data_IF_506893346972
#
_entry.id   IF_506893346972
#
_cell.length_a   1.000
_cell.length_b   1.000
_cell.length_c   1.000
_cell.angle_alpha   90.00
_cell.angle_beta   90.00
_cell.angle_gamma   90.00
#
_symmetry.space_group_name_H-M   'P 1'
#
loop_
_entity.id
_entity.type
_entity.pdbx_description
1 polymer ?
#
# COMPACT_ATOMS: atom_id res chain seq x y z
N UNK A 1 -24.49 -37.07 68.89
CA UNK A 1 -24.25 -35.57 68.63
C UNK A 1 -22.47 -35.86 67.28
N UNK A 2 -23.15 -35.43 66.30
CA UNK A 2 -22.23 -35.34 65.11
C UNK A 2 -22.11 -34.28 64.54
N UNK A 3 -20.77 -33.51 65.34
CA UNK A 3 -20.79 -32.35 64.64
C UNK A 3 -19.46 -32.02 63.46
N UNK A 4 -20.47 -31.70 61.92
CA UNK A 4 -19.94 -31.82 60.91
C UNK A 4 -19.09 -30.01 61.04
N UNK A 5 -18.03 -30.54 61.08
CA UNK A 5 -16.91 -28.96 60.26
C UNK A 5 -17.17 -28.80 59.25
N UNK A 6 -17.91 -27.57 58.76
CA UNK A 6 -17.74 -27.06 57.51
C UNK A 6 -16.93 -26.35 57.04
N UNK A 7 -15.76 -26.28 56.98
CA UNK A 7 -14.34 -25.40 56.52
C UNK A 7 -15.01 -24.55 54.92
N UNK A 8 -16.07 -23.55 55.10
CA UNK A 8 -15.86 -22.47 53.89
C UNK A 8 -14.56 -21.84 53.72
N UNK A 9 -14.45 -22.54 52.52
CA UNK A 9 -13.42 -22.42 51.44
C UNK A 9 -13.60 -21.34 50.74
N UNK A 10 -13.15 -19.76 51.20
CA UNK A 10 -13.89 -18.41 49.90
C UNK A 10 -12.33 -18.67 49.13
N UNK A 11 -12.63 -19.42 47.77
CA UNK A 11 -11.80 -18.45 46.72
C UNK A 11 -11.97 -17.36 46.65
N UNK A 12 -11.27 -16.54 46.76
CA UNK A 12 -10.91 -14.92 46.15
C UNK A 12 -10.05 -15.48 45.18
N UNK A 13 -10.88 -15.54 44.14
CA UNK A 13 -10.24 -15.60 43.08
C UNK A 13 -10.14 -14.04 42.65
N UNK A 14 -9.12 -13.65 43.07
CA UNK A 14 -8.48 -12.40 42.06
C UNK A 14 -7.82 -12.42 41.03
N UNK A 15 -8.85 -11.98 39.73
CA UNK A 15 -8.87 -12.08 38.90
C UNK A 15 -8.09 -10.94 38.32
N UNK A 16 -6.61 -11.03 37.86
CA UNK A 16 -5.72 -10.29 37.82
C UNK A 16 -6.02 -9.42 36.88
N UNK A 17 -5.86 -7.59 35.99
CA UNK A 17 -6.80 -7.21 35.56
C UNK A 17 -5.62 -7.45 34.22
N UNK A 18 -6.52 -8.55 32.97
CA UNK A 18 -6.33 -8.92 31.91
C UNK A 18 -5.57 -7.64 31.31
N UNK A 19 -4.20 -7.76 31.46
CA UNK A 19 -3.19 -6.52 30.94
C UNK A 19 -2.38 -7.22 29.49
N UNK A 20 -3.10 -8.01 28.98
CA UNK A 20 -3.26 -9.32 27.67
C UNK A 20 -3.81 -8.60 26.63
N UNK A 21 -3.40 -7.77 25.05
CA UNK A 21 -3.90 -8.24 24.12
C UNK A 21 -4.20 -9.43 24.04
N UNK A 22 -5.71 -10.08 23.31
CA UNK A 22 -5.97 -11.16 23.49
C UNK A 22 -5.48 -11.28 21.86
N UNK A 23 -4.96 -12.74 21.78
CA UNK A 23 -4.85 -12.99 20.10
C UNK A 23 -3.77 -12.21 19.37
N UNK A 24 -2.98 -12.55 18.71
CA UNK A 24 -2.07 -12.06 17.81
C UNK A 24 -3.24 -11.29 16.48
N UNK A 25 -2.89 -10.42 15.74
CA UNK A 25 -3.84 -9.68 15.07
C UNK A 25 -2.86 -9.65 13.70
N UNK A 26 -3.89 -10.50 12.65
CA UNK A 26 -3.63 -11.17 10.96
C UNK A 26 -4.20 -10.04 10.30
N UNK A 27 -4.14 -10.44 8.77
CA UNK A 27 -4.94 -9.48 8.06
C UNK A 27 -5.17 -8.66 7.92
N UNK A 28 -6.23 -7.79 7.70
CA UNK A 28 -6.97 -5.89 8.09
C UNK A 28 -6.96 -5.98 9.54
N UNK A 29 -7.15 -6.77 10.65
CA UNK A 29 -6.36 -6.61 11.74
C UNK A 29 -5.28 -5.72 12.39
N UNK A 30 -4.19 -6.41 11.25
CA UNK A 30 -3.15 -6.48 11.98
C UNK A 30 -2.97 -4.70 11.33
N UNK A 31 -3.11 -4.54 9.79
CA UNK A 31 -3.12 -3.35 9.65
C UNK A 31 -3.33 -2.04 10.29
N UNK A 32 -4.85 -2.50 10.75
CA UNK A 32 -5.16 -1.44 11.46
C UNK A 32 -4.55 -1.09 12.91
N UNK A 33 -3.78 -2.25 13.82
CA UNK A 33 -3.03 -2.29 14.99
C UNK A 33 -2.20 -1.24 14.90
N UNK A 34 -1.64 -1.68 13.28
CA UNK A 34 0.04 -1.09 12.99
C UNK A 34 0.11 0.42 13.02
N UNK A 35 -1.08 0.99 12.02
CA UNK A 35 -1.46 2.35 12.08
C UNK A 35 -1.77 2.99 13.14
N UNK A 36 -2.57 2.46 13.96
CA UNK A 36 -3.12 3.19 15.37
C UNK A 36 -1.47 3.23 16.02
N UNK A 37 -1.32 2.26 16.46
CA UNK A 37 0.22 2.21 17.17
C UNK A 37 1.30 3.05 16.42
N UNK A 38 1.24 3.96 15.09
CA UNK A 38 2.52 4.58 14.66
C UNK A 38 2.31 5.83 15.37
N UNK A 39 3.05 6.51 15.32
CA UNK A 39 3.71 8.18 15.28
C UNK A 39 2.88 9.11 14.47
N UNK A 40 2.30 8.69 13.40
CA UNK A 40 2.17 9.67 12.39
C UNK A 40 0.52 9.43 12.71
N UNK A 41 0.45 11.00 12.69
CA UNK A 41 -0.84 11.39 12.60
C UNK A 41 -2.04 11.18 11.40
N UNK A 42 -1.28 10.87 10.39
CA UNK A 42 -2.14 10.23 8.78
C UNK A 42 -1.85 8.88 9.23
N UNK A 43 -1.42 7.80 9.91
CA UNK A 43 -1.70 6.68 9.83
C UNK A 43 -2.88 6.27 10.64
N UNK A 44 -2.67 7.04 11.97
CA UNK A 44 -3.90 6.96 13.22
C UNK A 44 -5.24 7.98 12.43
N UNK A 45 -4.80 8.36 11.79
CA UNK A 45 -6.74 9.09 10.95
C UNK A 45 -6.79 7.72 9.74
N UNK A 46 -5.78 7.20 9.13
CA UNK A 46 -6.16 6.41 7.83
C UNK A 46 -6.95 5.15 8.86
N UNK A 47 -6.44 4.49 9.93
CA UNK A 47 -7.01 3.48 10.64
C UNK A 47 -8.29 3.91 11.03
N UNK A 48 -8.35 5.00 11.78
CA UNK A 48 -9.61 5.24 12.27
C UNK A 48 -10.94 5.14 11.62
N UNK A 49 -10.57 6.14 10.16
CA UNK A 49 -11.14 6.18 8.92
C UNK A 49 -11.77 4.65 8.38
N UNK A 50 -10.58 3.82 8.25
CA UNK A 50 -10.87 2.65 7.74
C UNK A 50 -11.84 2.01 9.18
N UNK A 51 -11.60 1.78 10.09
CA UNK A 51 -12.58 1.26 11.08
C UNK A 51 -13.89 1.84 11.00
N UNK A 52 -14.13 3.01 11.12
CA UNK A 52 -15.50 3.66 10.61
C UNK A 52 -16.70 2.78 9.57
N UNK A 53 -15.41 3.13 8.19
CA UNK A 53 -16.24 2.67 6.69
C UNK A 53 -16.25 1.20 6.68
N UNK A 54 -15.45 0.30 7.29
CA UNK A 54 -15.49 -0.98 7.16
C UNK A 54 -15.75 -2.13 8.60
N UNK A 55 -15.68 -1.13 9.75
CA UNK A 55 -15.87 -2.11 10.91
C UNK A 55 -14.90 -2.67 11.36
N UNK A 56 -14.87 -3.11 12.72
CA UNK A 56 -14.11 -4.28 12.77
C UNK A 56 -15.50 -5.40 14.41
N UNK A 57 -15.04 -6.73 14.15
CA UNK A 57 -15.96 -7.21 14.69
C UNK A 57 -14.90 -7.61 16.35
N UNK A 58 -13.71 -7.24 16.09
CA UNK A 58 -12.41 -7.15 17.41
C UNK A 58 -12.48 -6.39 18.36
N UNK A 59 -13.19 -6.97 19.72
CA UNK A 59 -13.15 -5.85 20.57
C UNK A 59 -11.93 -5.19 20.86
N UNK A 60 -10.69 -5.97 21.00
CA UNK A 60 -9.26 -5.56 21.25
C UNK A 60 -8.82 -4.34 20.20
N UNK A 61 -9.09 -4.27 19.25
CA UNK A 61 -8.81 -3.17 17.97
C UNK A 61 -9.82 -2.06 18.42
N UNK A 62 -10.99 -2.26 19.03
CA UNK A 62 -11.97 -1.19 19.29
C UNK A 62 -11.42 -0.47 21.09
N UNK A 63 -10.80 -1.51 21.35
CA UNK A 63 -10.02 -0.94 22.54
C UNK A 63 -8.53 -0.31 22.70
N UNK A 64 -8.03 -0.39 21.25
CA UNK A 64 -6.68 0.21 21.20
C UNK A 64 -6.92 1.57 20.73
N UNK A 65 -8.03 2.12 19.62
CA UNK A 65 -8.52 3.14 19.22
C UNK A 65 -9.09 3.60 20.96
N UNK A 66 -10.35 3.13 21.42
CA UNK A 66 -10.39 3.78 22.58
C UNK A 66 -9.07 4.44 23.61
N UNK A 67 -7.98 3.29 23.94
CA UNK A 67 -7.30 3.79 24.27
C UNK A 67 -6.37 4.86 23.90
N UNK A 68 -6.23 5.63 22.82
CA UNK A 68 -5.65 6.25 22.35
C UNK A 68 -6.29 7.46 22.11
N UNK A 69 -7.57 7.06 21.80
CA UNK A 69 -8.56 8.31 22.11
C UNK A 69 -8.81 8.85 23.64
N UNK A 70 -8.83 7.98 24.23
CA UNK A 70 -8.36 8.39 26.14
C UNK A 70 -7.21 9.08 26.34
N UNK A 71 -6.17 8.44 26.17
CA UNK A 71 -4.91 8.94 25.50
C UNK A 71 -4.74 10.32 25.93
N UNK A 72 -5.27 10.87 24.22
CA UNK A 72 -5.25 12.37 23.57
C UNK A 72 -6.43 13.16 24.61
N UNK A 73 -7.37 12.66 24.80
CA UNK A 73 -8.11 13.82 25.60
C UNK A 73 -7.81 14.01 27.05
N UNK A 74 -6.87 13.39 27.75
CA UNK A 74 -6.22 13.20 28.86
C UNK A 74 -5.12 14.41 28.56
N UNK A 75 -4.70 14.59 27.02
CA UNK A 75 -3.19 15.70 27.15
C UNK A 75 -2.07 14.66 27.25
N UNK A 76 -2.11 13.77 27.45
CA UNK A 76 -1.05 12.59 26.89
C UNK A 76 -0.41 12.47 26.03
N UNK A 77 -1.59 13.17 24.65
CA UNK A 77 -0.96 12.93 23.25
C UNK A 77 -1.78 14.30 22.25
N UNK A 78 -0.17 14.80 21.74
CA UNK A 78 -1.30 15.89 21.14
C UNK A 78 -1.61 14.83 19.42
N UNK A 79 -2.60 15.60 19.14
CA UNK A 79 -3.29 14.95 18.25
C UNK A 79 -4.58 16.10 17.57
N UNK A 80 -4.34 15.57 15.99
CA UNK A 80 -5.20 17.20 14.78
C UNK A 80 -6.40 16.59 15.46
N UNK A 81 -7.16 17.64 15.20
CA UNK A 81 -9.12 17.80 15.69
C UNK A 81 -9.66 16.79 15.23
N UNK A 82 -8.96 16.95 13.74
CA UNK A 82 -9.47 16.15 12.34
C UNK A 82 -9.84 14.18 12.33
N UNK A 83 -8.08 14.14 13.18
CA UNK A 83 -8.03 12.50 13.83
C UNK A 83 -9.43 12.21 14.90
N UNK A 84 -9.27 13.22 15.93
CA UNK A 84 -10.02 13.14 16.54
C UNK A 84 -11.50 12.43 16.44
N UNK A 85 -11.76 13.14 15.73
CA UNK A 85 -13.03 13.44 15.17
C UNK A 85 -13.54 12.39 14.37
N UNK A 86 -12.52 11.35 13.68
CA UNK A 86 -12.87 10.30 13.14
C UNK A 86 -12.66 8.53 14.20
N UNK A 87 -11.53 9.33 15.09
CA UNK A 87 -11.91 8.05 16.66
C UNK A 87 -13.18 8.43 16.90
N UNK A 88 -14.01 9.71 17.24
CA UNK A 88 -15.34 9.64 17.83
C UNK A 88 -16.01 9.17 16.32
N UNK A 89 -16.29 8.94 15.56
CA UNK A 89 -16.99 8.99 14.28
C UNK A 89 -17.02 6.89 14.40
N UNK A 90 -15.26 6.54 14.70
CA UNK A 90 -15.74 5.21 14.54
C UNK A 90 -15.55 4.45 16.01
N UNK A 91 -15.86 4.84 16.78
CA UNK A 91 -16.23 4.70 18.09
C UNK A 91 -17.88 4.27 18.07
N UNK A 92 -18.63 5.85 17.77
CA UNK A 92 -19.78 5.99 17.44
C UNK A 92 -20.57 4.94 16.85
N UNK A 93 -19.84 4.25 15.36
CA UNK A 93 -20.20 3.28 14.63
C UNK A 93 -20.23 2.08 15.15
N UNK A 94 -19.81 1.79 16.10
CA UNK A 94 -19.98 0.28 16.72
C UNK A 94 -20.84 0.15 17.66
N UNK A 95 -21.81 1.19 18.21
CA UNK A 95 -23.03 1.17 19.07
C UNK A 95 -22.75 0.64 20.17
N UNK A 96 -21.50 0.46 20.36
CA UNK A 96 -21.66 0.00 21.79
C UNK A 96 -21.31 0.74 23.28
N UNK A 97 -22.29 0.17 23.57
CA UNK A 97 -22.61 1.43 25.40
C UNK A 97 -21.38 1.21 26.10
N UNK A 98 -20.24 0.39 25.68
CA UNK A 98 -18.91 0.40 26.80
C UNK A 98 -18.02 1.45 26.40
N UNK A 99 -18.22 2.34 25.68
CA UNK A 99 -17.22 3.30 25.34
C UNK A 99 -18.28 5.15 25.77
N UNK A 100 -19.26 5.17 26.36
CA UNK A 100 -20.07 6.14 26.31
C UNK A 100 -19.23 6.81 27.72
N UNK A 101 -18.66 6.49 28.86
CA UNK A 101 -17.95 6.48 29.68
C UNK A 101 -17.23 7.47 29.38
N UNK A 102 -15.84 6.78 28.55
CA UNK A 102 -14.57 7.54 27.01
C UNK A 102 -15.23 8.55 26.89
N UNK A 103 -16.31 8.99 25.91
CA UNK A 103 -16.77 10.09 25.16
C UNK A 103 -17.07 10.99 25.92
N UNK A 104 -17.89 10.36 27.30
CA UNK A 104 -18.21 11.63 27.83
C UNK A 104 -17.28 12.45 28.56
N UNK A 105 -16.58 11.47 29.12
CA UNK A 105 -14.81 11.93 29.50
C UNK A 105 -13.93 13.15 28.30
N UNK A 106 -13.88 12.59 26.83
CA UNK A 106 -13.72 13.21 26.17
C UNK A 106 -13.82 14.80 25.83
N UNK A 107 -15.45 14.51 25.65
CA UNK A 107 -16.39 15.83 25.20
C UNK A 107 -16.60 16.88 26.42
N UNK A 108 -15.70 16.30 27.62
CA UNK A 108 -15.28 17.02 28.85
C UNK A 108 -14.07 18.13 28.81
N UNK A 109 -13.67 17.35 27.98
CA UNK A 109 -12.00 17.75 28.13
C UNK A 109 -11.60 18.53 26.34
N UNK A 110 -12.59 18.25 25.54
CA UNK A 110 -12.69 18.44 23.84
C UNK A 110 -12.40 20.25 23.97
N UNK A 111 -11.59 21.01 22.99
CA UNK A 111 -11.44 22.47 23.17
C UNK A 111 -12.12 22.91 21.85
N UNK A 112 -12.02 22.14 21.19
CA UNK A 112 -12.77 22.91 19.67
C UNK A 112 -13.94 22.02 19.38
N UNK A 113 -14.67 22.81 18.63
CA UNK A 113 -16.47 23.09 18.30
C UNK A 113 -16.36 21.35 17.37
N UNK A 114 -15.42 21.30 16.40
CA UNK A 114 -15.44 20.50 15.90
C UNK A 114 -15.23 18.91 16.16
N UNK A 115 -14.40 18.60 17.22
CA UNK A 115 -14.31 17.68 18.12
C UNK A 115 -15.20 17.24 19.44
N UNK A 116 -16.25 17.94 19.21
CA UNK A 116 -17.11 18.72 20.75
C UNK A 116 -18.25 17.77 19.45
N UNK A 117 -18.66 18.25 18.54
CA UNK A 117 -19.68 18.05 17.39
C UNK A 117 -19.68 16.22 17.24
N UNK A 118 -18.75 15.87 16.88
CA UNK A 118 -18.47 14.64 16.51
C UNK A 118 -18.28 13.82 17.61
N UNK A 119 -17.54 13.86 18.96
CA UNK A 119 -18.22 13.30 20.06
C UNK A 119 -18.90 12.95 20.33
N UNK A 120 -20.00 13.78 20.16
CA UNK A 120 -21.36 13.99 20.92
C UNK A 120 -22.01 13.25 20.23
N UNK A 121 -22.38 13.08 18.74
CA UNK A 121 -22.83 12.44 18.02
C UNK A 121 -22.19 11.38 17.96
N UNK A 122 -21.03 10.64 18.34
CA UNK A 122 -20.90 9.48 18.56
C UNK A 122 -21.66 8.87 19.48
N UNK A 123 -21.42 9.91 20.70
CA UNK A 123 -22.28 9.36 22.31
C UNK A 123 -23.53 9.31 21.69
N UNK A 124 -24.30 9.79 21.39
CA UNK A 124 -25.97 9.81 21.14
C UNK A 124 -26.42 8.54 20.16
N UNK A 125 -25.08 8.31 19.51
CA UNK A 125 -25.34 7.05 18.93
C UNK A 125 -24.97 5.69 19.24
N UNK A 126 -24.40 5.45 20.62
CA UNK A 126 -24.23 4.61 21.44
C UNK A 126 -25.64 3.79 22.03
N UNK A 127 -26.00 2.33 21.83
CA UNK A 127 -27.24 1.80 22.28
C UNK A 127 -26.60 0.91 23.61
N UNK A 128 -28.15 0.48 24.18
CA UNK A 128 -27.94 -0.55 25.44
C UNK A 128 -27.40 -0.17 26.40
N UNK A 129 -27.32 -1.02 27.36
CA UNK A 129 -26.17 -1.42 28.74
C UNK A 129 -25.73 -1.92 28.65
N UNK A 130 -24.74 -1.73 29.72
CA UNK A 130 -23.98 -2.21 29.98
C UNK A 130 -23.05 -2.45 31.32
N UNK A 131 -22.42 -3.25 31.88
CA UNK A 131 -21.21 -3.53 32.84
C UNK A 131 -19.84 -3.51 32.92
N UNK A 132 -19.92 -3.71 31.30
CA UNK A 132 -18.32 -4.02 31.20
C UNK A 132 -18.11 -2.31 30.06
N UNK A 133 -17.75 -1.74 31.08
CA UNK A 133 -16.72 -0.11 30.31
C UNK A 133 -15.79 -0.03 30.06
N UNK A 134 -15.72 0.61 29.30
CA UNK A 134 -13.77 1.02 29.05
C UNK A 134 -13.16 1.44 29.93
N UNK A 135 -12.18 1.46 30.44
CA UNK A 135 -11.31 2.34 31.15
C UNK A 135 -10.06 2.56 30.87
N UNK A 136 -9.88 3.72 30.69
CA UNK A 136 -8.86 4.37 29.73
C UNK A 136 -7.31 4.17 30.35
N UNK A 137 -6.37 3.93 30.10
CA UNK A 137 -5.35 4.48 30.70
C UNK A 137 -4.89 2.95 31.05
N UNK A 138 -5.51 1.55 30.66
CA UNK A 138 -4.72 0.38 31.19
C UNK A 138 -4.67 -0.26 30.40
N UNK A 139 -4.53 0.01 28.75
CA UNK A 139 -3.76 -0.69 28.00
C UNK A 139 -2.10 0.28 27.60
N UNK A 140 -1.68 -0.28 27.61
CA UNK A 140 0.51 0.27 27.42
C UNK A 140 0.25 0.17 25.71
N UNK A 141 0.48 1.30 25.31
CA UNK A 141 0.29 1.49 23.99
C UNK A 141 1.92 0.81 23.34
N UNK A 142 3.00 1.56 24.12
CA UNK A 142 4.03 0.88 23.59
C UNK A 142 4.41 -0.42 23.43
N UNK A 143 3.84 -0.86 25.00
CA UNK A 143 4.55 -2.15 24.71
C UNK A 143 3.19 -3.05 23.64
N UNK A 144 2.40 -2.53 23.42
CA UNK A 144 1.22 -3.00 22.20
C UNK A 144 1.98 -2.95 20.84
N UNK A 145 2.84 -1.92 20.55
CA UNK A 145 3.84 -1.89 19.68
C UNK A 145 4.87 -2.70 19.54
N UNK A 146 5.26 -3.03 20.63
CA UNK A 146 6.90 -3.85 21.09
C UNK A 146 6.48 -5.27 20.84
N UNK A 147 5.40 -5.21 20.79
CA UNK A 147 4.61 -7.15 20.45
C UNK A 147 4.38 -7.28 19.38
N UNK A 148 3.52 -6.29 18.66
CA UNK A 148 2.93 -5.84 17.20
C UNK A 148 4.32 -6.23 16.56
N UNK A 149 5.63 -5.53 16.50
CA UNK A 149 6.77 -5.01 15.85
C UNK A 149 7.50 -7.03 15.67
N UNK A 150 7.18 -7.51 17.55
CA UNK A 150 7.71 -7.78 17.28
C UNK A 150 7.57 -9.92 16.63
N UNK A 151 6.20 -9.53 16.16
CA UNK A 151 5.35 -10.48 15.71
C UNK A 151 5.49 -10.31 14.27
N UNK A 152 5.74 -9.62 13.22
CA UNK A 152 5.86 -8.60 12.15
C UNK A 152 7.46 -9.29 11.63
N UNK A 153 8.16 -9.58 12.28
CA UNK A 153 10.00 -10.14 12.33
C UNK A 153 9.86 -11.60 12.24
N UNK A 154 8.55 -12.15 13.11
CA UNK A 154 8.49 -14.03 13.00
C UNK A 154 8.12 -14.26 11.76
N UNK A 155 6.95 -13.57 11.52
CA UNK A 155 5.86 -14.18 10.38
C UNK A 155 6.16 -13.81 8.91
N UNK A 156 8.01 -12.87 8.87
CA UNK A 156 8.51 -12.84 7.93
C UNK A 156 9.42 -13.75 7.21
N UNK A 157 9.92 -14.28 8.34
CA UNK A 157 11.23 -15.28 7.80
C UNK A 157 10.65 -16.52 7.55
N UNK A 158 8.80 -16.84 7.79
CA UNK A 158 8.79 -18.34 7.54
C UNK A 158 7.48 -18.83 6.64
N UNK A 159 6.46 -17.12 5.84
CA UNK A 159 5.42 -17.53 5.27
C UNK A 159 5.51 -16.64 3.49
N UNK A 160 6.79 -16.19 3.64
CA UNK A 160 6.83 -15.87 2.07
C UNK A 160 7.50 -16.44 1.06
N UNK A 161 6.08 -17.80 1.26
CA UNK A 161 6.36 -19.15 0.03
C UNK A 161 4.91 -18.81 -1.20
N UNK A 162 4.83 -17.37 -1.58
CA UNK A 162 4.14 -17.33 -2.74
C UNK A 162 4.72 -16.00 -3.23
N UNK A 163 4.84 -15.77 -4.71
CA UNK A 163 5.52 -14.98 -5.44
C UNK A 163 4.82 -13.53 -5.03
N UNK A 164 5.29 -12.22 -5.43
CA UNK A 164 4.69 -11.02 -5.43
C UNK A 164 3.91 -11.33 -7.01
N UNK A 165 4.28 -12.05 -7.84
CA UNK A 165 3.69 -12.39 -9.27
C UNK A 165 2.14 -12.64 -9.28
N UNK A 166 1.35 -12.88 -7.95
CA UNK A 166 0.47 -13.79 -8.09
C UNK A 166 -0.49 -12.36 -7.87
N UNK A 167 -0.26 -11.52 -7.22
CA UNK A 167 -0.78 -10.23 -7.16
C UNK A 167 -1.57 -9.67 -8.22
N UNK A 168 -2.72 -9.56 -8.15
CA UNK A 168 -3.86 -8.61 -8.92
C UNK A 168 -4.58 -7.43 -8.26
N UNK A 169 -4.73 -6.73 -9.11
CA UNK A 169 -5.66 -5.66 -9.11
C UNK A 169 -6.67 -6.08 -8.34
N UNK A 170 -7.49 -4.93 -7.55
CA UNK A 170 -8.64 -5.57 -7.05
C UNK A 170 -8.66 -6.57 -6.24
N UNK A 171 -7.68 -7.30 -5.42
CA UNK A 171 -7.48 -8.42 -4.61
C UNK A 171 -7.80 -7.64 -3.14
N UNK A 172 -8.73 -8.10 -2.74
CA UNK A 172 -8.80 -7.59 -1.34
C UNK A 172 -8.03 -7.36 -0.53
N UNK A 173 -7.83 -6.84 0.82
CA UNK A 173 -6.36 -6.62 2.07
C UNK A 173 -6.16 -7.66 2.17
N UNK A 174 -7.14 -8.62 2.88
CA UNK A 174 -7.21 -10.26 3.51
C UNK A 174 -6.13 -11.02 2.82
N UNK A 175 -6.77 -11.22 1.46
CA UNK A 175 -6.22 -11.90 0.37
C UNK A 175 -4.84 -12.26 0.09
N UNK A 176 -4.67 -10.58 -0.05
CA UNK A 176 -2.96 -10.25 0.24
C UNK A 176 -2.11 -10.72 1.14
N UNK A 177 -2.90 -10.78 2.83
CA UNK A 177 -2.60 -11.05 3.60
C UNK A 177 -2.31 -12.70 3.84
N UNK A 178 -2.90 -13.33 2.84
CA UNK A 178 -3.40 -14.56 2.94
C UNK A 178 -2.10 -15.42 1.76
N UNK A 179 -1.72 -14.65 0.75
CA UNK A 179 -0.52 -14.80 -0.05
C UNK A 179 1.22 -14.30 0.40
N UNK A 180 0.92 -13.39 1.17
CA UNK A 180 2.31 -12.90 1.40
C UNK A 180 2.63 -12.56 3.30
N UNK A 181 1.70 -12.96 3.86
CA UNK A 181 1.72 -13.27 5.10
C UNK A 181 2.03 -11.52 5.76
N UNK A 182 2.56 -11.15 7.08
CA UNK A 182 2.04 -10.45 7.52
C UNK A 182 3.66 -9.13 7.31
N UNK A 183 3.21 -8.14 6.65
CA UNK A 183 4.39 -7.33 6.64
C UNK A 183 5.43 -6.60 6.93
N UNK A 184 6.21 -6.05 6.61
CA UNK A 184 6.89 -5.10 7.45
C UNK A 184 6.96 -3.58 7.61
N UNK A 185 6.11 -3.05 6.67
CA UNK A 185 5.38 -1.61 7.02
C UNK A 185 3.90 -1.76 6.33
N UNK A 186 3.04 -0.96 7.27
CA UNK A 186 1.91 -0.39 7.11
C UNK A 186 1.90 1.47 7.42
N UNK A 187 1.52 1.99 6.21
CA UNK A 187 1.48 3.23 6.31
C UNK A 187 0.62 4.17 5.62
N UNK A 188 0.31 5.19 5.94
CA UNK A 188 -0.96 6.01 4.98
C UNK A 188 0.06 6.55 3.85
N UNK A 189 -0.47 7.18 2.53
CA UNK A 189 0.06 8.09 1.68
C UNK A 189 -1.22 8.68 1.35
N UNK A 190 -0.90 9.85 0.74
CA UNK A 190 -1.94 10.66 0.16
C UNK A 190 -1.59 11.10 -1.25
N UNK A 191 -2.29 10.43 -2.73
CA UNK A 191 -2.19 10.23 -3.32
C UNK A 191 -2.82 11.48 -3.99
N UNK A 192 -2.61 12.84 -4.85
CA UNK A 192 -3.07 13.79 -5.52
C UNK A 192 -4.12 13.38 -5.96
N UNK A 193 -5.48 13.88 -5.85
CA UNK A 193 -6.63 12.94 -6.75
C UNK A 193 -6.62 14.29 -7.98
N UNK A 194 -7.88 14.38 -9.01
CA UNK A 194 -8.34 15.51 -9.50
C UNK A 194 -7.66 16.83 -9.21
N UNK A 195 -7.55 17.47 -10.22
CA UNK A 195 -7.71 18.94 -9.68
C UNK A 195 -9.71 19.38 -10.19
N UNK A 196 -9.75 20.04 -8.95
CA UNK A 196 -11.33 20.76 -9.24
C UNK A 196 -11.54 22.29 -9.27
N UNK A 197 -11.25 22.52 -10.13
CA UNK A 197 -11.45 24.24 -10.76
C UNK A 197 -10.75 24.24 -11.56
N UNK A 198 -10.22 25.74 -12.29
CA UNK A 198 -9.81 26.22 -13.54
C UNK A 198 -8.22 26.61 -12.62
N UNK A 199 -6.73 26.34 -13.22
CA UNK A 199 -5.77 26.55 -12.62
C UNK A 199 -5.71 27.76 -12.68
N UNK A 200 -5.55 28.63 -11.75
CA UNK A 200 -5.29 30.01 -11.25
C UNK A 200 -6.24 30.76 -10.89
N UNK A 201 -7.63 29.90 -10.81
CA UNK A 201 -8.29 30.76 -10.75
C UNK A 201 -8.85 30.59 -8.72
N UNK A 202 -9.41 31.34 -8.15
CA UNK A 202 -9.76 31.21 -6.55
C UNK A 202 -10.92 30.07 -6.29
N UNK A 203 -10.54 29.49 -5.73
CA UNK A 203 -11.42 27.74 -5.52
C UNK A 203 -10.79 26.60 -6.38
N UNK A 204 -10.01 27.06 -6.77
CA UNK A 204 -9.53 25.57 -7.61
C UNK A 204 -8.41 24.95 -6.48
N UNK A 205 -9.12 23.29 -5.79
CA UNK A 205 -8.16 22.84 -5.42
C UNK A 205 -8.04 21.20 -5.71
N UNK A 206 -7.73 20.25 -5.01
CA UNK A 206 -7.34 18.85 -5.14
C UNK A 206 -7.64 17.89 -4.20
N UNK A 207 -8.52 16.91 -4.82
CA UNK A 207 -9.22 16.29 -3.48
C UNK A 207 -8.19 14.89 -3.73
N UNK A 208 -7.23 15.07 -2.63
CA UNK A 208 -6.26 13.75 -2.33
C UNK A 208 -7.30 12.52 -2.18
N UNK A 209 -7.07 11.16 -2.43
CA UNK A 209 -7.07 9.78 -1.80
C UNK A 209 -6.15 9.78 -0.76
N UNK A 210 -6.71 9.05 0.23
CA UNK A 210 -5.88 8.17 1.30
C UNK A 210 -5.96 7.20 0.51
N UNK A 211 -4.37 6.40 0.68
CA UNK A 211 -3.83 5.09 0.46
C UNK A 211 -3.29 4.54 1.64
N UNK A 212 -3.55 3.10 1.61
CA UNK A 212 -2.96 2.14 2.51
C UNK A 212 -2.09 1.51 1.63
N UNK A 213 -0.86 2.03 2.45
CA UNK A 213 0.83 1.27 1.81
C UNK A 213 1.57 0.46 2.76
N UNK A 214 1.68 -0.64 2.02
CA UNK A 214 2.23 -2.04 2.49
C UNK A 214 3.52 -2.45 2.47
N UNK A 215 4.44 -2.37 3.07
CA UNK A 215 5.77 -2.46 2.36
C UNK A 215 6.21 -4.24 2.42
N UNK A 216 6.68 -4.74 2.16
CA UNK A 216 7.52 -6.35 2.79
C UNK A 216 9.17 -5.82 2.00
N UNK A 217 9.71 -6.07 2.99
CA UNK A 217 11.18 -5.77 2.77
C UNK A 217 11.54 -6.95 1.90
N UNK A 218 12.65 -7.08 0.65
CA UNK A 218 12.93 -7.67 -0.10
C UNK A 218 12.00 -7.93 -1.31
N UNK A 219 11.00 -7.88 -0.86
CA UNK A 219 9.94 -7.89 -2.21
C UNK A 219 9.10 -6.60 -2.62
N UNK A 220 8.82 -5.59 -1.87
CA UNK A 220 8.64 -4.50 -2.23
C UNK A 220 7.23 -4.01 -1.95
N UNK A 221 6.62 -3.00 -2.28
CA UNK A 221 5.58 -2.02 -1.62
C UNK A 221 4.20 -2.48 -2.56
N UNK A 222 2.86 -2.32 -1.36
CA UNK A 222 1.65 -2.42 -2.27
C UNK A 222 0.77 -1.68 -2.08
N UNK A 223 0.02 -0.61 -2.72
CA UNK A 223 -0.76 0.26 -2.34
C UNK A 223 -2.44 0.02 -2.86
N UNK A 224 -3.24 0.39 -1.87
CA UNK A 224 -4.83 -0.50 -1.79
C UNK A 224 -5.29 1.02 -1.68
N UNK A 225 -6.65 1.14 -2.45
CA UNK A 225 -7.23 2.38 -2.71
C UNK A 225 -8.69 1.56 -1.75
N UNK A 226 -9.65 2.28 -1.62
CA UNK A 226 -10.93 2.24 -1.22
C UNK A 226 -12.04 3.42 -1.40
N UNK A 227 -13.08 2.30 -1.98
CA UNK A 227 -14.09 2.72 -2.65
C UNK A 227 -15.62 3.05 -1.56
N UNK A 228 -16.34 3.82 -1.47
CA UNK A 228 -17.74 3.70 -1.14
C UNK A 228 -18.40 2.38 -1.05
N UNK A 229 -18.92 1.79 -0.54
CA UNK A 229 -19.71 0.55 -0.53
C UNK A 229 -18.66 -0.67 -1.19
N UNK A 230 -17.33 -0.37 -0.82
CA UNK A 230 -16.31 -1.53 -0.45
C UNK A 230 -16.81 -2.39 0.31
N UNK A 231 -16.40 -3.43 0.55
CA UNK A 231 -16.12 -4.37 2.23
C UNK A 231 -14.56 -4.30 2.92
N UNK A 232 -13.51 -4.03 1.79
CA UNK A 232 -12.66 -4.06 2.26
C UNK A 232 -11.81 -3.21 1.71
N UNK A 233 -10.60 -2.96 1.93
CA UNK A 233 -9.00 -2.35 0.93
C UNK A 233 -8.48 -3.37 -0.34
N UNK A 234 -8.73 -2.55 -1.49
CA UNK A 234 -8.46 -3.60 -2.97
C UNK A 234 -6.97 -2.82 -3.29
N UNK A 235 -6.55 -3.48 -4.03
CA UNK A 235 -5.09 -3.51 -4.60
C UNK A 235 -5.15 -2.58 -5.51
N UNK A 236 -4.36 -1.50 -5.40
CA UNK A 236 -5.08 -0.56 -6.85
C UNK A 236 -3.26 -0.55 -7.58
N UNK A 237 -2.41 -0.77 -6.53
CA UNK A 237 -0.69 -0.19 -7.38
C UNK A 237 -0.14 -1.14 -6.74
N UNK A 238 1.08 -1.50 -7.01
CA UNK A 238 2.60 -2.15 -6.64
C UNK A 238 3.76 -2.09 -7.52
N UNK A 239 4.64 -2.33 -6.78
CA UNK A 239 5.99 -1.71 -7.10
C UNK A 239 6.80 -2.97 -6.50
N UNK A 240 7.65 -3.55 -7.36
CA UNK A 240 8.42 -5.02 -6.82
C UNK A 240 9.95 -4.39 -7.06
N UNK A 241 10.55 -5.42 -5.63
CA UNK A 241 11.77 -5.05 -5.76
C UNK A 241 12.74 -5.59 -6.58
N UNK A 242 12.25 -7.06 -7.51
CA UNK A 242 12.66 -8.29 -8.11
C UNK A 242 12.47 -8.20 -9.76
N UNK A 243 12.55 -6.57 -10.33
CA UNK A 243 12.65 -6.40 -11.45
C UNK A 243 11.60 -7.00 -11.88
N UNK A 244 10.09 -6.83 -11.44
CA UNK A 244 8.52 -7.07 -11.98
C UNK A 244 8.12 -6.08 -12.35
N UNK A 245 7.44 -5.55 -12.71
CA UNK A 245 6.55 -4.22 -13.23
C UNK A 245 5.43 -4.52 -13.65
N UNK A 246 4.57 -3.59 -12.49
CA UNK A 246 3.68 -3.71 -12.50
C UNK A 246 2.51 -2.89 -13.55
N UNK A 247 1.77 -3.78 -14.07
CA UNK A 247 0.56 -3.42 -15.50
C UNK A 247 -0.34 -2.43 -14.92
N UNK A 248 -1.00 -1.93 -15.01
CA UNK A 248 -2.10 -0.70 -14.54
C UNK A 248 -2.80 -1.13 -15.55
N UNK A 249 -2.82 -1.47 -16.67
CA UNK A 249 -3.69 -1.87 -17.98
C UNK A 249 -4.34 -3.85 -17.43
N UNK A 250 -2.86 -4.48 -17.30
CA UNK A 250 -3.35 -5.53 -17.02
C UNK A 250 -4.05 -6.55 -15.69
N UNK A 251 -3.82 -5.19 -14.62
CA UNK A 251 -3.94 -5.22 -13.18
C UNK A 251 -2.92 -6.41 -12.71
N UNK A 252 -2.05 -6.64 -12.97
CA UNK A 252 -1.06 -7.74 -12.52
C UNK A 252 0.67 -7.58 -12.64
N UNK A 253 1.47 -8.19 -12.16
CA UNK A 253 2.52 -7.99 -12.43
C UNK A 253 3.39 -8.81 -13.75
N UNK A 254 4.11 -8.37 -14.54
CA UNK A 254 4.60 -8.82 -15.68
C UNK A 254 6.30 -9.04 -15.70
N UNK A 255 6.69 -9.92 -16.15
CA UNK A 255 8.27 -10.34 -16.50
C UNK A 255 8.74 -8.97 -17.15
N UNK A 256 9.72 -8.45 -17.25
CA UNK A 256 10.56 -7.33 -18.31
C UNK A 256 10.19 -8.04 -19.50
N UNK A 257 10.43 -8.72 -19.83
CA UNK A 257 10.44 -9.51 -21.69
C UNK A 257 9.35 -9.24 -22.11
N UNK A 258 8.02 -9.71 -20.88
CA UNK A 258 6.41 -9.36 -21.83
C UNK A 258 6.04 -8.15 -22.11
N UNK A 259 6.52 -7.19 -20.84
CA UNK A 259 6.79 -5.74 -21.67
C UNK A 259 7.23 -5.05 -22.26
N UNK A 260 8.32 -5.66 -22.82
CA UNK A 260 8.87 -5.39 -23.90
C UNK A 260 7.89 -5.90 -24.98
N UNK A 261 7.39 -7.05 -24.60
CA UNK A 261 6.67 -7.75 -26.18
C UNK A 261 5.22 -7.00 -26.10
N UNK A 262 3.98 -6.92 -25.19
CA UNK A 262 2.91 -6.40 -25.21
C UNK A 262 2.93 -4.93 -24.84
N UNK A 263 3.75 -4.05 -23.90
CA UNK A 263 3.52 -2.97 -23.36
C UNK A 263 3.43 -2.11 -23.98
N UNK A 264 2.19 -0.88 -24.05
CA UNK A 264 2.19 -0.10 -25.14
C UNK A 264 3.04 1.26 -24.41
N UNK A 265 2.88 2.08 -25.60
CA UNK A 265 4.06 3.09 -25.01
C UNK A 265 4.38 3.82 -24.13
N UNK A 266 3.53 4.02 -23.56
CA UNK A 266 3.68 4.63 -21.95
C UNK A 266 4.71 3.69 -20.88
N UNK A 267 4.22 2.22 -20.40
CA UNK A 267 4.82 1.07 -20.38
C UNK A 267 6.00 1.23 -20.78
N UNK A 268 6.26 0.91 -22.49
CA UNK A 268 7.34 1.06 -22.65
C UNK A 268 8.59 1.85 -22.68
N UNK A 269 8.25 3.52 -22.78
CA UNK A 269 9.07 4.08 -22.28
C UNK A 269 9.64 4.20 -20.99
N UNK A 270 8.29 3.73 -19.77
CA UNK A 270 9.05 3.33 -18.57
C UNK A 270 10.11 2.55 -18.25
N UNK A 271 9.84 1.15 -18.89
CA UNK A 271 10.39 0.12 -18.83
C UNK A 271 11.84 0.30 -19.04
N UNK A 272 11.94 0.96 -20.39
CA UNK A 272 13.07 1.23 -21.34
C UNK A 272 14.03 2.53 -20.13
N UNK A 273 13.70 3.23 -19.45
CA UNK A 273 14.06 3.65 -18.79
C UNK A 273 14.91 3.50 -17.40
N UNK A 274 14.01 2.77 -16.78
CA UNK A 274 14.69 1.63 -15.88
C UNK A 274 15.91 0.70 -16.27
N UNK A 275 15.81 0.79 -17.60
CA UNK A 275 16.57 -0.29 -18.45
C UNK A 275 18.06 0.06 -18.71
N UNK A 276 17.89 1.64 -19.01
CA UNK A 276 18.85 2.49 -19.63
C UNK A 276 19.82 2.76 -18.10
N UNK A 277 18.79 2.91 -17.00
CA UNK A 277 19.65 2.71 -15.36
C UNK A 277 20.77 1.75 -14.98
N UNK A 278 20.37 0.38 -15.57
CA UNK A 278 20.71 -0.89 -14.99
C UNK A 278 22.48 -0.26 -15.54
N UNK A 279 23.36 -0.96 -14.60
CA UNK A 279 25.07 -1.36 -15.16
C UNK A 279 25.00 -2.47 -15.76
N UNK A 280 24.38 -3.72 -15.71
CA UNK A 280 24.32 -4.26 -16.69
C UNK A 280 22.95 -5.12 -17.21
N UNK A 281 23.29 -5.64 -18.50
CA UNK A 281 21.74 -6.05 -18.88
C UNK A 281 22.19 -7.23 -19.45
N UNK A 282 20.98 -8.66 -19.39
CA UNK A 282 21.10 -9.86 -20.18
C UNK A 282 20.84 -9.71 -21.77
N UNK A 283 21.90 -10.35 -22.30
CA UNK A 283 21.45 -10.37 -23.85
C UNK A 283 19.74 -10.59 -24.05
N UNK A 284 19.21 -11.27 -23.21
CA UNK A 284 17.81 -11.90 -23.70
C UNK A 284 16.69 -10.77 -23.69
N UNK A 285 16.73 -10.13 -22.88
CA UNK A 285 16.50 -8.53 -22.84
C UNK A 285 16.78 -7.96 -24.00
N UNK A 286 18.14 -7.65 -23.92
CA UNK A 286 18.22 -6.77 -25.35
C UNK A 286 18.01 -7.45 -26.56
N UNK A 287 18.25 -8.85 -26.96
CA UNK A 287 16.94 -9.09 -28.24
C UNK A 287 16.11 -9.06 -28.11
N UNK A 288 15.13 -9.16 -26.89
CA UNK A 288 13.65 -8.83 -26.87
C UNK A 288 13.60 -7.48 -27.19
N UNK A 289 14.51 -6.39 -26.92
CA UNK A 289 14.22 -5.10 -26.98
C UNK A 289 14.58 -4.69 -28.48
N UNK A 290 15.40 -5.01 -29.15
CA UNK A 290 15.58 -5.32 -30.71
C UNK A 290 14.88 -5.86 -31.37
N UNK A 291 14.32 -7.09 -31.03
CA UNK A 291 12.90 -7.25 -31.77
C UNK A 291 12.05 -6.72 -31.56
N UNK A 292 11.38 -6.33 -30.31
CA UNK A 292 10.27 -4.78 -30.22
C UNK A 292 10.65 -3.63 -31.24
N UNK A 293 11.56 -3.29 -31.35
CA UNK A 293 11.93 -2.18 -32.34
C UNK A 293 11.81 -2.23 -33.32
N UNK A 294 12.59 -3.67 -34.13
CA UNK A 294 12.52 -3.98 -35.24
C UNK A 294 10.89 -4.35 -35.85
N UNK A 295 10.05 -5.07 -35.01
CA UNK A 295 8.60 -5.65 -35.36
C UNK A 295 7.66 -4.54 -35.47
N UNK A 296 8.50 -3.73 -34.45
CA UNK A 296 7.10 -2.11 -34.35
C UNK A 296 7.75 -1.15 -35.13
N UNK A 297 8.74 -1.15 -36.24
CA UNK A 297 9.31 -0.12 -36.91
C UNK A 297 8.20 0.54 -37.87
N UNK A 298 7.22 -0.14 -38.44
CA UNK A 298 6.31 0.71 -38.69
C UNK A 298 5.20 1.47 -37.95
N UNK A 299 5.04 1.14 -36.77
CA UNK A 299 4.05 1.88 -36.00
C UNK A 299 3.77 3.67 -36.23
N UNK A 300 3.11 3.85 -35.71
CA UNK A 300 2.85 5.65 -36.28
C UNK A 300 2.31 6.38 -34.97
N UNK A 301 1.72 5.21 -33.68
CA UNK A 301 1.27 5.70 -32.75
C UNK A 301 2.58 6.75 -31.84
N UNK A 302 2.27 7.67 -31.49
CA UNK A 302 3.05 9.05 -30.93
C UNK A 302 3.99 8.42 -29.46
N UNK A 303 2.73 7.78 -28.58
CA UNK A 303 3.49 7.03 -27.66
C UNK A 303 3.96 6.46 -27.89
N UNK A 304 3.80 5.14 -28.84
CA UNK A 304 4.56 3.54 -28.95
C UNK A 304 5.76 4.07 -29.42
N UNK A 305 5.72 5.09 -30.31
CA UNK A 305 7.54 5.30 -31.36
C UNK A 305 7.68 5.96 -30.28
N UNK A 306 7.38 6.63 -29.16
CA UNK A 306 8.00 7.07 -28.22
C UNK A 306 9.14 6.08 -26.98
N UNK A 307 8.01 4.94 -26.71
CA UNK A 307 8.98 4.02 -26.12
C UNK A 307 9.55 3.25 -27.16
N UNK A 308 9.40 2.69 -28.24
CA UNK A 308 10.61 2.37 -28.96
C UNK A 308 12.09 2.95 -29.07
N UNK A 309 11.84 4.57 -29.06
CA UNK A 309 13.02 5.20 -29.52
C UNK A 309 13.90 5.57 -28.23
N UNK A 310 12.98 4.81 -27.24
CA UNK A 310 13.99 4.63 -25.64
C UNK A 310 14.66 3.14 -25.61
N UNK A 311 13.87 1.94 -26.74
CA UNK A 311 14.32 0.90 -26.38
C UNK A 311 15.46 0.73 -27.37
N UNK A 312 15.67 1.72 -28.46
CA UNK A 312 16.84 1.93 -29.41
C UNK A 312 18.06 2.04 -28.27
N UNK A 313 17.95 3.20 -27.12
CA UNK A 313 18.46 3.53 -26.40
C UNK A 313 19.66 2.19 -25.42
N UNK A 314 18.17 1.50 -24.87
CA UNK A 314 18.83 0.33 -24.28
C UNK A 314 19.64 -0.53 -24.39
N UNK A 315 19.35 -0.74 -25.80
CA UNK A 315 20.18 -1.65 -26.82
C UNK A 315 21.27 -1.49 -27.07
N UNK A 316 21.45 0.26 -26.99
CA UNK A 316 22.81 0.98 -27.89
C UNK A 316 23.58 0.83 -26.25
N UNK A 317 23.13 1.15 -25.14
CA UNK A 317 23.42 1.26 -24.10
C UNK A 317 24.38 0.00 -23.68
N UNK A 318 24.01 -1.19 -23.42
CA UNK A 318 24.79 -2.24 -24.07
C UNK A 318 26.31 -2.35 -24.40
N UNK A 319 26.71 -1.15 -25.71
CA UNK A 319 27.85 -1.39 -25.86
C UNK A 319 28.04 -2.35 -27.43
N UNK A 320 27.27 -3.39 -27.33
CA UNK A 320 27.18 -4.72 -28.01
C UNK A 320 27.16 -3.86 -29.54
N UNK A 321 27.94 -4.67 -30.56
CA UNK A 321 28.05 -3.83 -31.62
C UNK A 321 26.96 -5.02 -33.04
N UNK A 322 26.51 -5.76 -32.05
CA UNK A 322 25.75 -6.89 -32.93
C UNK A 322 24.28 -6.22 -33.06
N UNK A 323 23.85 -5.12 -32.69
CA UNK A 323 22.69 -4.70 -33.04
C UNK A 323 22.74 -3.55 -34.03
N UNK A 324 24.05 -3.22 -33.99
CA UNK A 324 23.80 -2.15 -34.98
C UNK A 324 23.68 -2.19 -36.14
N UNK A 325 23.60 -3.34 -37.01
CA UNK A 325 22.74 -3.64 -38.26
C UNK A 325 21.59 -3.03 -38.29
N UNK A 326 20.82 -3.94 -37.58
CA UNK A 326 19.51 -4.09 -37.03
C UNK A 326 19.08 -2.21 -36.93
N UNK A 327 19.81 -1.48 -36.39
CA UNK A 327 19.62 -0.55 -36.15
C UNK A 327 19.54 0.56 -36.76
N UNK A 328 20.42 0.44 -38.04
CA UNK A 328 20.93 1.17 -39.40
C UNK A 328 19.61 0.27 -40.07
N UNK A 329 19.44 -0.62 -40.46
CA UNK A 329 18.18 -1.17 -41.04
C UNK A 329 17.01 -0.19 -40.70
N UNK A 330 16.60 -0.19 -39.21
CA UNK A 330 15.19 0.08 -38.94
C UNK A 330 15.38 2.41 -38.83
N UNK A 331 16.67 2.56 -38.78
CA UNK A 331 16.89 3.77 -39.12
C UNK A 331 16.54 4.31 -40.79
N UNK A 332 16.55 3.13 -41.48
CA UNK A 332 15.83 3.88 -42.85
C UNK A 332 15.02 3.63 -43.53
N UNK A 333 14.41 2.26 -42.69
CA UNK A 333 13.08 1.58 -43.05
C UNK A 333 11.53 2.33 -42.26
N UNK A 334 11.96 2.64 -40.54
CA UNK A 334 10.72 3.08 -39.76
C UNK A 334 10.08 4.44 -40.27
N UNK A 335 8.65 4.13 -40.24
CA UNK A 335 7.69 5.14 -40.50
C UNK A 335 8.35 6.29 -39.82
N UNK A 336 8.42 6.71 -38.64
CA UNK A 336 8.23 7.98 -38.31
C UNK A 336 10.01 8.35 -37.94
N UNK A 337 10.18 9.80 -38.31
CA UNK A 337 11.06 10.05 -38.56
C UNK A 337 12.07 10.84 -37.26
N UNK A 338 11.12 10.29 -36.29
CA UNK A 338 11.66 10.44 -35.04
C UNK A 338 12.26 8.70 -34.53
N UNK A 339 11.86 7.07 -35.06
CA UNK A 339 12.45 6.25 -34.81
C UNK A 339 13.35 6.38 -35.79
N UNK A 340 13.47 6.63 -36.96
CA UNK A 340 14.54 6.80 -37.80
C UNK A 340 16.05 7.50 -37.02
N UNK A 341 15.75 8.48 -36.76
CA UNK A 341 17.35 9.41 -36.11
C UNK A 341 17.02 9.10 -34.58
N UNK A 342 15.99 8.81 -33.09
CA UNK A 342 16.70 7.38 -32.79
C UNK A 342 17.58 6.46 -32.60
N UNK A 343 16.79 5.73 -34.04
CA UNK A 343 18.06 4.25 -34.37
C UNK A 343 19.60 4.68 -35.00
N UNK A 344 19.40 5.46 -36.11
CA UNK A 344 20.62 6.31 -36.31
C UNK A 344 21.55 6.36 -35.85
N UNK A 345 21.02 7.38 -34.32
CA UNK A 345 21.81 8.56 -33.73
C UNK A 345 22.44 7.28 -32.82
N UNK A 346 21.92 5.93 -32.20
CA UNK A 346 21.99 5.02 -31.53
C UNK A 346 22.78 4.07 -31.89
N UNK A 347 22.60 3.27 -33.40
CA UNK A 347 23.78 2.91 -34.05
C UNK A 347 25.20 3.33 -34.08
N UNK A 348 25.39 4.97 -34.61
CA UNK A 348 26.68 5.42 -34.48
C UNK A 348 27.30 5.67 -32.75
N UNK A 349 27.01 4.92 -32.14
CA UNK A 349 27.65 4.70 -30.40
C UNK A 349 27.71 3.48 -30.45
N UNK A 350 27.81 2.24 -30.86
CA UNK A 350 27.85 0.84 -31.55
C UNK A 350 28.98 1.08 -31.93
N UNK A 351 29.57 -0.29 -31.63
CA UNK A 351 31.28 -0.32 -31.96
C UNK A 351 31.06 -1.62 -33.61
N UNK A 352 31.59 -1.35 -34.67
CA UNK A 352 31.10 -2.89 -35.90
C UNK A 352 32.13 -3.72 -35.44
N UNK A 353 30.76 -4.83 -35.06
CA UNK A 353 31.84 -6.14 -34.73
C UNK A 353 31.16 -7.24 -36.41
N UNK A 354 31.92 -7.60 -36.77
CA UNK A 354 31.68 -8.59 -38.07
C UNK A 354 31.57 -9.53 -38.16
N UNK A 355 30.42 -10.47 -38.64
CA UNK A 355 29.93 -11.55 -38.52
C UNK A 355 29.21 -12.20 -37.26
N UNK A 356 28.87 -11.23 -36.26
CA UNK A 356 27.82 -11.58 -34.76
C UNK A 356 26.49 -10.45 -35.21
N UNK A 357 26.03 -10.14 -36.09
CA UNK A 357 24.67 -9.49 -36.53
C UNK A 357 24.12 -10.15 -35.62
N UNK A 358 22.68 -9.33 -34.60
CA UNK A 358 21.51 -10.02 -34.37
C UNK A 358 20.52 -9.93 -35.61
N UNK A 359 19.99 -10.89 -35.66
CA UNK A 359 19.15 -11.16 -36.59
C UNK A 359 17.57 -11.42 -36.15
N UNK A 360 17.17 -10.56 -36.27
CA UNK A 360 15.48 -10.53 -35.86
C UNK A 360 14.57 -11.45 -36.48
N UNK A 361 14.02 -12.01 -35.66
CA UNK A 361 13.02 -13.11 -35.92
C UNK A 361 11.80 -12.35 -37.24
N UNK A 362 12.24 -13.28 -38.48
CA UNK A 362 11.37 -13.37 -39.36
C UNK A 362 9.32 -12.52 -39.44
N UNK A 363 9.11 -12.10 -39.12
CA UNK A 363 7.71 -11.57 -39.07
C UNK A 363 6.76 -12.78 -39.96
#
# INVERSE_FOLDING_TARGET
MRLRLLILLSCLFMAAPSTALPQEFTGREHAHATLLLSQSDKDIKLAAWSLYHLGSNRQDILDLLAELTWTACSGNRTMDPDTLSWFGKALGNTKQPRYAGLLDFCLSKAKDEKTKKYLKQARDSLRGTTSDFFEGGKIDLREARARLTKQASLTSRHQISKSFDDLRQGQALEEVYSILGTPNEVSATVVPGRKVGIPGVPGSFRIGSNRLVIGYSELGTIQFSYQEGQTDWKVADAKSAKGLFWSAIDGRFATVNDQIASGDGLHLREIAGYLVEQDKLEKEILDRAAERVYGSRQEKDDQLVDGLAWLCRVVAKSGDGRYRQLLLEVSNSAATSKLRSYASKTAGGLKETPGDSFIPASN
#
